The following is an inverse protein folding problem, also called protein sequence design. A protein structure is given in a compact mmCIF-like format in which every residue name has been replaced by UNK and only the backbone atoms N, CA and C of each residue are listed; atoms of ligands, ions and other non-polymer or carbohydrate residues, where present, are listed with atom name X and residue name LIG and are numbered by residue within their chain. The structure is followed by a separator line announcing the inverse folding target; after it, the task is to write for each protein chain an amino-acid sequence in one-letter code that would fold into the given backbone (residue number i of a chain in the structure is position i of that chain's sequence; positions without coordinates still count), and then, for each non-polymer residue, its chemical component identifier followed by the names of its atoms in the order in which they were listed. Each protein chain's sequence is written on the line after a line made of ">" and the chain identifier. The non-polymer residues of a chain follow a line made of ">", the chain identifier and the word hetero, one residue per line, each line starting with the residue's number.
data_IF_907119745234
#
_entry.id   IF_907119745234
#
_cell.length_a   1.000
_cell.length_b   1.000
_cell.length_c   1.000
_cell.angle_alpha   90.00
_cell.angle_beta   90.00
_cell.angle_gamma   90.00
#
_symmetry.space_group_name_H-M   'P 1'
#
loop_
_entity.id
_entity.type
_entity.pdbx_description
1 polymer ?
#
# COMPACT_ATOMS: atom_id res chain seq x y z
N UNK A 1 12.61 29.44 33.76
CA UNK A 1 11.90 28.85 32.59
C UNK A 1 11.67 27.89 31.93
N UNK A 2 10.37 27.18 31.96
CA UNK A 2 9.97 25.91 31.98
C UNK A 2 9.66 26.00 30.37
N UNK A 3 10.40 24.70 30.08
CA UNK A 3 10.08 24.49 28.52
C UNK A 3 9.20 23.73 28.30
N UNK A 4 7.73 23.89 28.06
CA UNK A 4 6.56 23.00 27.37
C UNK A 4 7.15 22.19 25.68
N UNK A 5 7.35 21.00 26.38
CA UNK A 5 7.05 20.05 24.87
C UNK A 5 5.44 19.50 24.74
N UNK A 6 5.35 19.94 23.16
CA UNK A 6 3.92 19.63 22.81
C UNK A 6 4.78 18.46 21.92
N UNK A 7 4.03 16.84 21.99
CA UNK A 7 4.10 15.68 21.18
C UNK A 7 3.37 15.78 19.91
N UNK A 8 4.32 15.88 18.78
CA UNK A 8 4.21 16.08 17.61
C UNK A 8 3.29 14.76 16.87
N UNK A 9 2.90 14.51 16.56
CA UNK A 9 1.81 13.37 16.07
C UNK A 9 1.98 13.80 13.95
N UNK A 10 3.01 12.65 14.22
CA UNK A 10 3.68 12.66 12.34
C UNK A 10 3.26 11.60 12.28
N UNK A 11 2.36 11.10 10.87
CA UNK A 11 2.01 9.80 10.60
C UNK A 11 3.08 9.65 9.63
N UNK A 12 3.83 8.10 10.09
CA UNK A 12 5.05 7.65 9.34
C UNK A 12 3.93 6.99 8.00
N UNK A 13 4.17 7.59 7.11
CA UNK A 13 3.58 6.81 5.85
C UNK A 13 4.16 5.95 5.39
N UNK A 14 3.44 4.80 5.01
CA UNK A 14 3.82 3.47 4.43
C UNK A 14 4.34 3.81 3.68
N UNK A 15 5.87 4.06 3.39
CA UNK A 15 6.70 3.78 2.17
C UNK A 15 6.25 2.17 1.25
N UNK A 16 5.41 2.32 0.23
CA UNK A 16 5.40 0.97 -0.95
C UNK A 16 6.63 0.88 -2.14
N UNK A 17 7.88 0.98 -1.92
CA UNK A 17 8.65 0.61 -2.85
C UNK A 17 8.32 0.24 -4.38
N UNK A 18 6.78 -0.54 -4.28
CA UNK A 18 6.38 -1.49 -5.15
C UNK A 18 6.03 -1.23 -6.13
N UNK A 19 5.99 0.33 -6.75
CA UNK A 19 5.42 0.80 -7.98
C UNK A 19 4.67 0.22 -8.95
N UNK A 20 5.53 -0.99 -9.46
CA UNK A 20 5.35 -2.27 -10.16
C UNK A 20 4.35 -3.07 -10.05
N UNK A 21 3.94 -3.06 -8.83
CA UNK A 21 3.30 -4.16 -8.74
C UNK A 21 1.84 -3.86 -7.75
N UNK A 22 1.90 -2.34 -7.50
CA UNK A 22 1.17 -1.64 -6.95
C UNK A 22 0.54 -0.42 -7.29
N UNK A 23 0.66 -0.61 -9.05
CA UNK A 23 0.15 0.59 -9.50
C UNK A 23 -1.08 1.08 -9.03
N UNK A 24 -1.88 0.48 -9.14
CA UNK A 24 -3.52 0.95 -8.77
C UNK A 24 -3.64 1.54 -7.04
N UNK A 25 -2.55 1.31 -6.24
CA UNK A 25 -2.84 2.42 -5.02
C UNK A 25 -1.83 3.87 -5.63
N UNK A 26 -1.07 3.87 -6.63
CA UNK A 26 -0.90 5.47 -6.75
C UNK A 26 -1.76 5.90 -8.24
N UNK A 27 -2.36 4.84 -8.75
CA UNK A 27 -3.09 5.25 -9.94
C UNK A 27 -4.36 4.29 -10.03
N UNK A 28 -5.40 4.72 -9.57
CA UNK A 28 -6.74 4.05 -9.56
C UNK A 28 -6.80 3.54 -11.06
N UNK A 29 -6.80 4.27 -12.29
CA UNK A 29 -7.01 3.95 -13.44
C UNK A 29 -6.19 2.76 -13.73
N UNK A 30 -4.75 2.00 -12.75
CA UNK A 30 -4.64 1.14 -13.27
C UNK A 30 -4.99 -0.11 -12.88
N UNK A 31 -6.17 -0.19 -12.30
CA UNK A 31 -6.69 -1.23 -11.44
C UNK A 31 -7.21 -2.31 -12.72
N UNK A 32 -7.33 -3.30 -12.73
CA UNK A 32 -7.33 -4.17 -13.78
C UNK A 32 -6.65 -4.02 -15.29
N UNK A 33 -5.89 -2.94 -15.46
CA UNK A 33 -4.84 -2.84 -16.43
C UNK A 33 -5.09 -4.03 -17.56
N UNK A 34 -4.20 -5.39 -16.89
CA UNK A 34 -3.93 -6.27 -17.52
C UNK A 34 -5.22 -7.56 -17.90
N UNK A 35 -6.66 -6.90 -17.98
CA UNK A 35 -7.66 -7.46 -18.35
C UNK A 35 -8.39 -8.64 -18.01
N UNK A 36 -7.18 -8.99 -16.71
CA UNK A 36 -7.92 -10.23 -15.94
C UNK A 36 -7.80 -9.82 -14.47
N UNK A 37 -8.71 -11.21 -14.06
CA UNK A 37 -8.51 -11.05 -11.99
C UNK A 37 -7.05 -10.84 -11.59
N UNK A 38 -6.67 -10.52 -10.91
CA UNK A 38 -5.15 -10.28 -10.42
C UNK A 38 -5.38 -10.15 -8.84
N UNK A 39 -4.41 -11.10 -8.16
CA UNK A 39 -4.34 -10.49 -5.98
C UNK A 39 -2.98 -10.73 -6.14
N UNK A 40 -2.34 -10.19 -5.26
CA UNK A 40 -1.29 -9.49 -4.69
C UNK A 40 -0.80 -9.60 -3.47
N UNK A 41 -0.04 -10.07 -2.66
CA UNK A 41 0.41 -9.43 -1.19
C UNK A 41 1.76 -9.57 -0.89
N UNK A 42 2.19 -8.37 -0.47
CA UNK A 42 3.03 -7.72 -0.11
C UNK A 42 3.18 -7.86 1.97
N UNK A 43 4.76 -7.87 2.31
CA UNK A 43 4.87 -8.06 3.96
C UNK A 43 5.79 -7.79 3.83
N UNK A 44 6.71 -6.58 4.27
CA UNK A 44 7.53 -5.69 4.44
C UNK A 44 7.79 -5.03 6.41
N UNK A 45 8.80 -5.68 6.46
CA UNK A 45 9.66 -5.82 7.72
C UNK A 45 10.84 -4.39 7.78
N UNK A 46 10.64 -3.80 8.57
CA UNK A 46 11.57 -2.77 8.67
C UNK A 46 12.74 -3.45 9.79
N UNK A 47 14.13 -2.91 9.76
CA UNK A 47 15.05 -2.95 11.25
C UNK A 47 14.63 -4.54 11.22
N UNK A 48 14.97 -5.78 10.21
CA UNK A 48 15.04 -7.00 10.55
C UNK A 48 15.81 -7.87 11.78
N UNK A 49 14.83 -8.14 13.14
CA UNK A 49 15.83 -8.63 13.95
C UNK A 49 15.69 -7.88 14.92
N UNK A 50 15.14 -6.64 14.61
CA UNK A 50 14.89 -5.88 16.09
C UNK A 50 12.93 -6.15 16.59
N UNK A 51 13.23 -6.36 18.08
CA UNK A 51 11.71 -6.71 18.61
C UNK A 51 11.04 -5.18 18.41
N UNK A 52 10.07 -5.38 18.23
CA UNK A 52 8.94 -4.19 17.85
C UNK A 52 8.86 -3.83 16.80
N UNK A 53 10.31 -3.99 15.88
CA UNK A 53 9.74 -3.73 14.64
C UNK A 53 8.90 -3.37 13.75
N UNK A 54 9.17 -1.91 13.00
CA UNK A 54 7.48 -1.88 12.15
C UNK A 54 6.99 -3.22 11.07
N UNK A 55 5.79 -3.50 11.31
CA UNK A 55 5.54 -4.55 10.19
C UNK A 55 4.63 -4.22 9.53
N UNK A 56 4.75 -3.77 8.12
CA UNK A 56 3.51 -3.96 7.27
C UNK A 56 3.10 -4.48 6.69
N UNK A 57 2.03 -5.35 6.41
CA UNK A 57 1.18 -6.42 5.14
C UNK A 57 -0.12 -5.61 4.57
N UNK A 58 -0.07 -5.84 3.38
CA UNK A 58 -1.07 -5.31 2.18
C UNK A 58 -1.24 -6.81 1.16
N UNK A 59 -2.71 -6.16 1.04
CA UNK A 59 -3.35 -7.18 0.01
C UNK A 59 -4.07 -6.50 -1.28
N UNK A 60 -4.05 -6.41 -2.57
CA UNK A 60 -4.68 -6.17 -3.69
C UNK A 60 -5.31 -7.41 -4.31
N UNK A 61 -6.48 -6.68 -4.39
CA UNK A 61 -6.99 -7.49 -4.99
C UNK A 61 -7.37 -6.57 -6.38
N UNK A 62 -7.56 -6.92 -7.75
CA UNK A 62 -8.03 -6.38 -8.96
C UNK A 62 -8.81 -7.04 -9.81
N UNK A 63 -9.99 -6.82 -10.43
CA UNK A 63 -10.93 -7.55 -11.43
C UNK A 63 -11.15 -6.58 -12.64
N UNK A 64 -11.22 -7.17 -14.00
CA UNK A 64 -12.17 -6.14 -14.38
C UNK A 64 -13.28 -6.17 -14.88
N UNK A 65 -13.99 -5.48 -15.04
CA UNK A 65 -15.52 -5.48 -14.88
C UNK A 65 -16.30 -4.76 -16.04
N UNK A 66 -17.40 -4.90 -16.74
CA UNK A 66 -17.81 -4.15 -17.42
C UNK A 66 -17.33 -4.17 -18.96
N UNK A 67 -17.34 -5.61 -19.17
CA UNK A 67 -16.37 -6.02 -20.75
C UNK A 67 -15.17 -5.53 -20.43
N UNK A 68 -14.03 -5.28 -19.74
CA UNK A 68 -12.94 -4.67 -19.30
C UNK A 68 -12.82 -3.17 -19.59
N UNK A 69 -13.79 -2.34 -19.38
CA UNK A 69 -13.97 -0.93 -19.54
C UNK A 69 -13.36 -0.73 -18.00
N UNK A 70 -13.36 -1.18 -17.17
CA UNK A 70 -13.72 -0.95 -15.61
C UNK A 70 -12.61 -1.70 -15.03
N UNK A 71 -11.92 -0.91 -14.18
CA UNK A 71 -11.38 -2.04 -13.22
C UNK A 71 -11.62 -1.27 -11.37
N UNK A 72 -12.02 -2.90 -10.78
CA UNK A 72 -12.16 -2.46 -9.80
C UNK A 72 -11.20 -3.39 -8.56
N UNK A 73 -10.71 -2.62 -7.86
CA UNK A 73 -9.71 -3.57 -6.69
C UNK A 73 -9.76 -2.81 -5.29
N UNK A 74 -9.21 -3.48 -4.90
CA UNK A 74 -9.18 -3.33 -2.82
C UNK A 74 -7.72 -3.52 -2.80
#
# INVERSE_FOLDING_TARGET
>A
MLLAAVPLMGQHEAIFSQFFYNKSYSNPAAAAAEGVPSIAAFHRQQWAGLEGAPQTSSVLFSTPAFGKRVGLGL
#
